data_IF_880133058628
#
_entry.id   IF_880133058628
#
_cell.length_a   1.000
_cell.length_b   1.000
_cell.length_c   1.000
_cell.angle_alpha   90.00
_cell.angle_beta   90.00
_cell.angle_gamma   90.00
#
_symmetry.space_group_name_H-M   'P 1'
#
loop_
_entity.id
_entity.type
_entity.pdbx_description
1 polymer ?
#
# COMPACT_ATOMS: atom_id res chain seq x y z
N UNK A 1 5.52 2.62 16.54
CA UNK A 1 6.25 2.99 18.08
C UNK A 1 5.69 4.82 17.85
N UNK A 2 5.54 5.31 19.01
CA UNK A 2 5.67 6.98 19.32
C UNK A 2 6.59 7.33 18.94
N UNK A 3 7.33 7.25 17.89
CA UNK A 3 9.16 7.74 17.30
C UNK A 3 9.41 8.29 16.31
N UNK A 4 8.94 9.62 16.44
CA UNK A 4 8.96 10.57 15.28
C UNK A 4 10.23 10.24 14.33
N UNK A 5 11.57 9.82 14.92
CA UNK A 5 12.50 10.15 14.38
C UNK A 5 12.45 8.87 13.73
N UNK A 6 12.27 7.58 13.89
CA UNK A 6 11.82 6.37 13.49
C UNK A 6 10.95 6.57 12.07
N UNK A 7 10.11 7.33 12.58
CA UNK A 7 8.83 7.28 11.47
C UNK A 7 9.64 8.30 10.26
N UNK A 8 10.55 9.07 10.67
CA UNK A 8 11.23 9.77 9.11
C UNK A 8 12.13 9.39 8.93
N UNK A 9 12.92 7.98 9.51
CA UNK A 9 13.84 6.77 8.82
C UNK A 9 12.83 6.07 7.83
N UNK A 10 11.86 5.74 8.23
CA UNK A 10 11.28 4.75 7.19
C UNK A 10 11.21 5.44 6.26
N UNK A 11 10.78 6.85 6.18
CA UNK A 11 10.30 7.73 4.40
C UNK A 11 11.74 8.21 4.07
N UNK A 12 13.05 8.03 4.83
CA UNK A 12 14.44 8.54 4.10
C UNK A 12 14.82 7.29 3.22
N UNK A 13 14.43 5.64 4.35
CA UNK A 13 14.63 4.46 3.57
C UNK A 13 14.07 3.78 2.31
N UNK A 14 12.53 4.22 2.45
CA UNK A 14 12.16 4.09 1.29
C UNK A 14 12.05 4.76 0.01
N UNK A 15 12.46 6.27 0.64
CA UNK A 15 12.72 6.84 -0.83
C UNK A 15 14.53 6.82 -1.12
N UNK A 16 15.51 5.99 -0.29
CA UNK A 16 16.84 5.91 -0.77
C UNK A 16 16.24 4.28 -1.42
N UNK A 17 15.77 3.74 -1.70
CA UNK A 17 15.32 2.40 -2.36
C UNK A 17 14.58 2.60 -3.58
N UNK A 18 13.93 3.59 -3.81
CA UNK A 18 13.39 4.29 -5.23
C UNK A 18 11.67 4.12 -5.06
N UNK A 19 11.26 3.58 -3.38
CA UNK A 19 9.73 3.85 -3.15
C UNK A 19 9.18 5.61 -3.75
N UNK A 20 8.24 5.60 -4.70
CA UNK A 20 7.54 6.71 -4.78
C UNK A 20 6.92 7.13 -4.00
N UNK A 21 6.10 6.12 -3.11
CA UNK A 21 5.10 6.93 -1.75
C UNK A 21 5.57 5.79 -0.45
N UNK A 22 5.12 6.77 0.66
CA UNK A 22 4.77 6.22 1.81
C UNK A 22 3.34 6.02 2.61
N UNK A 23 3.52 4.92 3.36
CA UNK A 23 1.97 5.01 3.77
C UNK A 23 2.29 4.61 5.40
N UNK A 24 1.74 5.24 6.18
CA UNK A 24 1.30 5.07 7.21
C UNK A 24 -0.05 4.20 7.88
N UNK A 25 -0.34 4.58 9.02
CA UNK A 25 -2.24 4.05 9.56
C UNK A 25 -2.35 4.66 10.66
N UNK A 26 -3.44 5.60 10.58
CA UNK A 26 -4.12 6.16 11.56
C UNK A 26 -5.18 5.55 11.99
N UNK A 27 -4.81 4.64 13.48
CA UNK A 27 -5.60 3.74 14.25
C UNK A 27 -5.68 4.25 15.62
N UNK A 28 -6.95 4.16 16.58
CA UNK A 28 -7.38 4.22 17.49
C UNK A 28 -7.84 2.62 18.25
N UNK A 29 -7.03 2.25 18.88
CA UNK A 29 -7.51 0.75 19.39
C UNK A 29 -8.74 0.85 20.08
N UNK A 30 -9.10 1.51 20.66
CA UNK A 30 -10.52 1.93 21.32
C UNK A 30 -11.47 1.93 20.61
N UNK A 31 -11.29 2.63 19.01
CA UNK A 31 -12.01 2.52 18.06
C UNK A 31 -12.39 1.35 17.48
N UNK A 32 -11.31 0.41 17.21
CA UNK A 32 -11.08 -0.39 16.03
C UNK A 32 -11.94 -1.79 16.68
N UNK A 33 -11.48 -1.84 18.46
CA UNK A 33 -12.00 -2.88 19.21
C UNK A 33 -13.04 -2.93 20.16
N UNK A 34 -13.95 -3.76 19.96
CA UNK A 34 -15.22 -3.43 21.30
C UNK A 34 -14.41 -3.40 22.55
N UNK A 35 -15.33 -2.31 23.82
CA UNK A 35 -15.18 -2.72 24.79
C UNK A 35 -14.70 -4.42 25.52
N UNK A 36 -15.48 -5.00 25.23
CA UNK A 36 -15.70 -6.45 25.61
C UNK A 36 -14.48 -7.18 25.11
N UNK A 37 -13.65 -6.95 23.81
CA UNK A 37 -12.55 -7.46 23.27
C UNK A 37 -11.22 -6.79 23.61
N UNK A 38 -11.58 -5.71 24.13
CA UNK A 38 -10.49 -5.22 24.77
C UNK A 38 -10.25 -5.25 26.28
N UNK A 39 -11.17 -5.80 27.09
CA UNK A 39 -11.00 -6.67 28.01
C UNK A 39 -10.49 -7.56 28.29
N UNK A 40 -10.95 -8.57 27.59
CA UNK A 40 -10.33 -10.01 27.12
C UNK A 40 -9.32 -10.56 27.18
N UNK A 41 -8.70 -9.64 25.43
CA UNK A 41 -7.64 -9.54 24.68
C UNK A 41 -6.69 -8.49 25.31
N UNK A 42 -5.98 -8.58 26.40
CA UNK A 42 -4.55 -7.62 26.67
C UNK A 42 -3.80 -7.22 25.65
N UNK A 43 -3.26 -8.78 24.49
CA UNK A 43 -2.58 -8.08 23.58
C UNK A 43 -3.19 -7.21 22.54
N UNK A 44 -4.13 -7.51 22.34
CA UNK A 44 -5.04 -6.37 21.55
C UNK A 44 -4.72 -5.36 21.87
N UNK A 45 -5.18 -4.93 23.46
CA UNK A 45 -5.10 -3.75 23.99
C UNK A 45 -3.60 -3.03 24.17
N UNK A 46 -2.75 -3.91 24.45
CA UNK A 46 -0.92 -3.35 24.33
C UNK A 46 -0.78 -2.67 22.75
N UNK A 47 -1.67 -2.82 21.94
CA UNK A 47 -1.29 -2.40 20.34
C UNK A 47 -2.07 -0.86 20.54
N UNK A 48 -1.87 -0.11 21.30
CA UNK A 48 -2.13 1.37 21.34
C UNK A 48 -0.59 1.90 21.74
N UNK A 49 0.36 1.17 21.75
CA UNK A 49 1.86 1.70 21.30
C UNK A 49 2.44 1.50 20.24
N UNK A 50 1.54 1.35 19.10
CA UNK A 50 1.74 1.48 18.01
C UNK A 50 0.75 2.43 17.20
N UNK A 51 0.06 3.33 18.05
CA UNK A 51 -0.89 4.16 17.75
C UNK A 51 -0.14 5.03 17.15
N UNK A 52 -0.28 5.85 15.64
CA UNK A 52 0.72 6.89 15.02
C UNK A 52 -0.29 8.39 15.93
N UNK A 53 1.06 8.72 16.53
CA UNK A 53 0.23 10.20 16.86
C UNK A 53 0.22 11.51 15.85
N UNK A 54 -1.21 11.99 16.47
CA UNK A 54 -1.59 13.08 15.14
C UNK A 54 -0.67 14.21 14.87
N UNK A 55 -0.18 14.45 15.96
CA UNK A 55 1.17 15.60 15.42
C UNK A 55 2.51 14.91 14.78
N UNK A 56 2.18 13.76 14.50
CA UNK A 56 3.28 13.20 13.75
C UNK A 56 3.27 13.49 12.21
N UNK A 57 1.75 14.02 11.43
CA UNK A 57 1.50 14.15 10.50
C UNK A 57 2.22 14.91 9.88
N UNK A 58 2.07 16.52 9.89
CA UNK A 58 2.82 17.36 9.50
C UNK A 58 4.28 16.77 9.41
N UNK A 59 5.06 16.83 10.63
CA UNK A 59 6.68 16.60 9.87
C UNK A 59 6.94 15.18 8.81
N UNK A 60 5.93 14.30 8.84
CA UNK A 60 5.93 13.01 8.42
C UNK A 60 5.34 13.36 6.90
N UNK A 61 4.55 13.88 6.41
CA UNK A 61 4.34 14.95 5.06
C UNK A 61 5.40 16.03 4.84
N UNK A 62 6.05 16.89 5.49
CA UNK A 62 6.78 17.98 5.17
C UNK A 62 8.48 17.04 4.58
N UNK A 63 8.32 15.87 5.63
CA UNK A 63 9.77 15.04 4.90
C UNK A 63 9.71 14.17 3.73
N UNK A 64 8.09 13.54 3.60
CA UNK A 64 7.76 13.05 2.06
C UNK A 64 8.10 13.83 1.08
N UNK A 65 7.75 15.29 1.21
CA UNK A 65 8.00 16.21 0.46
C UNK A 65 9.68 16.61 0.44
N UNK A 66 10.69 16.69 1.19
CA UNK A 66 11.54 17.06 1.25
C UNK A 66 12.47 15.50 0.60
N UNK A 67 11.92 14.73 0.54
CA UNK A 67 12.42 13.04 -0.56
C UNK A 67 12.18 12.87 -1.57
N UNK A 68 11.09 14.32 -2.20
CA UNK A 68 10.46 13.86 -3.30
C UNK A 68 9.32 13.02 -3.88
N UNK A 69 8.67 12.33 -2.55
CA UNK A 69 8.28 10.60 -2.55
C UNK A 69 6.75 11.16 -1.91
N UNK A 70 5.27 10.40 -1.94
CA UNK A 70 4.44 10.47 -2.18
C UNK A 70 4.40 10.36 -0.17
N UNK A 71 2.98 11.25 0.62
CA UNK A 71 2.61 10.86 1.81
C UNK A 71 1.14 10.27 1.37
N UNK A 72 0.76 8.90 2.07
CA UNK A 72 -0.20 8.63 2.41
C UNK A 72 -0.46 8.44 3.66
N UNK A 73 -1.52 7.99 4.19
CA UNK A 73 -2.27 6.94 5.42
C UNK A 73 -3.66 6.62 5.20
N UNK A 74 -3.61 5.57 5.60
CA UNK A 74 -4.97 5.00 6.16
C UNK A 74 -5.96 5.27 7.08
N UNK A 75 -7.15 5.52 6.68
CA UNK A 75 -7.57 6.19 8.01
C UNK A 75 -8.43 4.76 8.83
N UNK A 76 -8.93 5.02 9.63
CA UNK A 76 -9.58 3.44 10.94
C UNK A 76 -10.95 4.41 11.47
N UNK A 77 -11.05 5.39 11.33
CA UNK A 77 -12.01 5.87 11.60
C UNK A 77 -12.90 7.22 11.10
N UNK A 78 -13.63 7.82 10.93
CA UNK A 78 -14.17 8.52 10.40
C UNK A 78 -13.67 9.71 10.26
N UNK A 79 -13.08 10.66 11.62
CA UNK A 79 -13.11 11.87 11.48
C UNK A 79 -11.13 12.15 11.70
N UNK A 80 -10.46 10.38 11.35
CA UNK A 80 -9.07 11.03 10.73
C UNK A 80 -9.28 11.21 9.04
N UNK A 81 -10.15 10.97 8.27
CA UNK A 81 -10.17 11.72 7.03
C UNK A 81 -9.82 12.95 6.98
N UNK A 82 -10.82 13.56 7.88
CA UNK A 82 -10.48 15.15 8.24
C UNK A 82 -8.81 15.85 8.56
N UNK A 83 -8.72 14.99 9.72
CA UNK A 83 -7.47 14.81 9.87
C UNK A 83 -6.50 15.12 9.36
N UNK A 84 -6.55 13.97 8.30
CA UNK A 84 -5.45 13.76 7.21
C UNK A 84 -5.18 14.63 5.70
N UNK A 85 -6.59 15.11 5.80
CA UNK A 85 -6.66 15.96 4.50
C UNK A 85 -5.71 16.83 4.40
N UNK A 86 -5.27 17.67 4.96
CA UNK A 86 -4.04 18.67 4.94
C UNK A 86 -3.12 17.96 4.22
N UNK A 87 -2.90 16.72 4.56
CA UNK A 87 -1.16 15.84 4.94
C UNK A 87 -1.36 15.00 3.84
N UNK A 88 -2.04 14.51 3.10
CA UNK A 88 -2.39 12.87 2.29
C UNK A 88 -1.65 13.56 0.83
N UNK A 89 -1.01 12.69 -0.08
CA UNK A 89 -1.36 13.12 -1.72
C UNK A 89 -2.68 12.30 -1.58
N UNK A 90 -2.68 11.31 -1.26
CA UNK A 90 -3.88 9.98 -1.67
C UNK A 90 -4.34 9.05 -0.19
N UNK A 91 -5.52 8.84 -0.44
CA UNK A 91 -5.62 7.89 0.89
C UNK A 91 -5.86 6.41 0.69
N UNK A 92 -5.23 5.64 1.33
CA UNK A 92 -5.53 4.10 1.40
C UNK A 92 -6.17 3.52 2.24
N UNK A 93 -7.11 2.77 1.55
CA UNK A 93 -7.94 1.37 2.30
C UNK A 93 -7.75 0.87 2.86
N UNK A 94 -7.45 -0.07 3.98
CA UNK A 94 -7.34 -1.22 3.71
C UNK A 94 -8.36 -2.68 3.61
N UNK A 95 -7.98 -3.75 3.19
CA UNK A 95 -9.22 -4.88 2.75
C UNK A 95 -10.08 -4.61 3.86
N UNK A 96 -9.96 -4.35 5.32
CA UNK A 96 -10.76 -4.97 6.25
C UNK A 96 -12.15 -4.08 6.06
N UNK A 97 -11.72 -2.33 5.79
CA UNK A 97 -12.47 -1.23 5.39
C UNK A 97 -13.33 -1.35 4.52
N UNK A 98 -13.00 -2.15 3.67
CA UNK A 98 -13.75 -2.10 2.24
C UNK A 98 -14.94 -2.16 2.08
N UNK A 99 -15.62 -2.85 3.30
CA UNK A 99 -17.19 -2.59 3.15
C UNK A 99 -17.58 -1.62 4.19
N UNK A 100 -17.03 -0.58 4.75
CA UNK A 100 -17.54 0.47 5.44
C UNK A 100 -17.42 1.70 4.27
N UNK A 101 -18.75 1.63 3.78
CA UNK A 101 -19.47 2.61 3.17
C UNK A 101 -19.31 4.50 3.07
N UNK A 102 -19.68 4.24 4.47
CA UNK A 102 -19.24 5.79 5.05
C UNK A 102 -17.92 6.27 5.07
N UNK A 103 -16.73 5.39 5.18
CA UNK A 103 -15.25 5.58 5.65
C UNK A 103 -15.05 5.80 3.81
N UNK A 104 -15.43 5.19 2.83
CA UNK A 104 -15.33 5.06 1.55
C UNK A 104 -15.66 6.52 1.29
N UNK A 105 -17.15 6.78 1.34
CA UNK A 105 -17.76 7.85 1.14
C UNK A 105 -16.90 9.24 1.32
N UNK A 106 -16.48 9.35 2.85
CA UNK A 106 -15.86 10.37 2.78
C UNK A 106 -14.51 10.80 2.39
N UNK A 107 -13.77 9.61 2.74
CA UNK A 107 -12.83 9.69 1.33
C UNK A 107 -12.63 10.05 0.53
N UNK A 108 -13.95 9.62 -0.73
CA UNK A 108 -14.35 10.22 -2.05
C UNK A 108 -14.45 11.66 -1.85
N UNK A 109 -15.13 11.80 -1.23
CA UNK A 109 -15.68 13.62 -1.05
C UNK A 109 -14.53 14.76 -0.83
N UNK A 110 -13.30 14.20 -0.40
CA UNK A 110 -12.42 14.57 -0.65
C UNK A 110 -11.36 15.43 -1.94
N UNK A 111 -12.08 14.53 -2.98
CA UNK A 111 -11.67 14.81 -3.88
C UNK A 111 -10.20 14.01 -4.23
N UNK A 112 -9.66 13.59 -3.01
CA UNK A 112 -8.04 12.96 -3.34
C UNK A 112 -8.02 11.55 -4.07
N UNK A 113 -6.72 11.15 -4.91
CA UNK A 113 -7.12 9.57 -4.67
C UNK A 113 -7.14 9.03 -3.64
N UNK A 114 -7.59 7.76 -3.99
CA UNK A 114 -7.68 6.25 -3.84
C UNK A 114 -6.84 5.35 -4.15
N UNK A 115 -6.40 4.99 -3.18
CA UNK A 115 -5.88 2.95 -3.54
C UNK A 115 -6.50 2.20 -2.21
N UNK A 116 -7.21 1.45 -2.98
CA UNK A 116 -8.13 0.60 -1.93
C UNK A 116 -7.69 -0.88 -2.30
N UNK A 117 -7.40 -1.71 -1.15
CA UNK A 117 -6.97 -3.39 -0.83
C UNK A 117 -8.50 -4.43 -0.78
N UNK A 118 -8.07 -4.69 -1.18
CA UNK A 118 -9.50 -6.19 -1.92
C UNK A 118 -9.37 -7.43 -1.31
N UNK A 119 -8.52 -7.71 -0.37
CA UNK A 119 -8.47 -8.59 0.47
C UNK A 119 -9.77 -9.25 1.30
N UNK A 120 -9.80 -10.85 0.75
CA UNK A 120 -11.11 -11.59 1.88
C UNK A 120 -12.35 -11.41 1.33
N UNK A 121 -12.66 -10.04 -0.17
CA UNK A 121 -13.57 -9.48 -0.70
C UNK A 121 -13.91 -10.73 -2.23
N UNK A 122 -15.52 -10.89 -2.26
CA UNK A 122 -15.81 -11.43 -3.68
C UNK A 122 -16.04 -10.37 -4.40
N UNK A 123 -15.80 -10.74 -5.45
CA UNK A 123 -16.06 -9.76 -6.64
C UNK A 123 -16.96 -8.38 -6.58
N UNK A 124 -18.38 -9.38 -6.33
CA UNK A 124 -20.03 -8.42 -5.81
C UNK A 124 -18.94 -7.04 -5.03
N UNK A 125 -18.87 -7.40 -3.60
CA UNK A 125 -18.56 -6.23 -2.59
C UNK A 125 -17.33 -5.72 -3.07
N UNK A 126 -16.28 -5.96 -3.89
CA UNK A 126 -15.37 -5.12 -4.70
C UNK A 126 -16.10 -3.90 -5.74
N UNK A 127 -17.07 -4.62 -6.36
CA UNK A 127 -18.15 -3.54 -7.42
C UNK A 127 -18.72 -2.36 -6.20
N UNK A 128 -19.20 -3.60 -5.43
CA UNK A 128 -20.33 -2.33 -4.65
C UNK A 128 -19.60 -1.13 -3.51
N UNK A 129 -17.96 -1.13 -3.34
CA UNK A 129 -17.11 -0.54 -2.99
C UNK A 129 -16.79 0.33 -3.62
N UNK A 130 -16.67 0.04 -5.73
CA UNK A 130 -16.22 0.79 -6.61
C UNK A 130 -17.70 2.00 -7.01
N UNK A 131 -18.34 1.52 -6.70
CA UNK A 131 -20.06 2.19 -7.06
C UNK A 131 -20.23 3.23 -6.13
N UNK A 132 -19.70 2.83 -4.60
CA UNK A 132 -19.69 3.67 -3.69
C UNK A 132 -18.40 5.08 -3.57
N UNK A 133 -17.37 4.74 -4.01
CA UNK A 133 -16.15 5.63 -4.13
C UNK A 133 -16.54 6.29 -5.40
N UNK A 134 -17.04 6.06 -6.45
CA UNK A 134 -17.00 6.41 -7.85
C UNK A 134 -18.36 7.63 -7.64
N UNK A 135 -19.53 7.20 -6.94
CA UNK A 135 -20.75 8.03 -7.17
C UNK A 135 -20.81 9.14 -5.56
N UNK A 136 -19.70 9.00 -4.76
CA UNK A 136 -19.18 9.85 -4.00
C UNK A 136 -17.89 11.13 -4.54
N UNK A 137 -17.78 10.77 -5.86
CA UNK A 137 -17.16 11.64 -6.43
C UNK A 137 -15.52 11.74 -6.86
N UNK A 138 -14.92 10.22 -6.06
CA UNK A 138 -13.47 10.13 -6.49
C UNK A 138 -13.22 9.95 -7.92
N UNK A 139 -12.63 10.42 -8.69
CA UNK A 139 -12.19 10.66 -10.09
C UNK A 139 -10.56 9.64 -9.83
N UNK A 140 -9.86 9.39 -9.66
CA UNK A 140 -8.66 8.49 -9.95
C UNK A 140 -8.63 7.77 -8.49
N UNK A 141 -9.23 6.38 -8.89
CA UNK A 141 -9.47 5.21 -8.43
C UNK A 141 -8.28 3.84 -8.58
N UNK A 142 -7.52 3.21 -7.80
CA UNK A 142 -6.85 2.29 -7.78
C UNK A 142 -7.17 1.23 -6.69
N UNK A 143 -7.50 -0.02 -7.71
CA UNK A 143 -7.57 -0.97 -6.81
C UNK A 143 -6.44 -1.94 -6.32
N UNK A 144 -5.55 -2.86 -4.86
CA UNK A 144 -5.23 -3.52 -4.79
C UNK A 144 -5.87 -5.30 -5.09
N UNK A 145 -4.95 -5.72 -5.54
CA UNK A 145 -5.44 -7.56 -5.45
C UNK A 145 -4.65 -8.05 -3.95
N UNK A 146 -4.83 -8.26 -3.40
CA UNK A 146 -4.11 -8.83 -2.21
C UNK A 146 -4.88 -10.16 -1.75
N UNK A 147 -3.87 -10.71 -0.63
CA UNK A 147 -4.04 -12.03 0.28
C UNK A 147 -4.25 -11.79 1.70
N UNK A 148 -5.54 -11.71 2.48
CA UNK A 148 -5.10 -10.83 3.64
C UNK A 148 -4.81 -12.32 4.45
N UNK A 149 -3.65 -12.78 4.44
CA UNK A 149 -2.82 -13.83 5.35
C UNK A 149 -1.49 -13.36 4.89
N UNK A 150 -0.88 -13.52 6.44
CA UNK A 150 0.00 -12.95 6.88
C UNK A 150 1.80 -13.72 7.31
N UNK A 151 2.34 -14.04 6.76
CA UNK A 151 2.91 -14.03 5.48
C UNK A 151 1.75 -15.18 4.68
N UNK A 152 1.73 -14.71 3.17
CA UNK A 152 1.08 -14.96 1.98
C UNK A 152 1.49 -16.40 1.27
N UNK A 153 1.38 -17.66 1.60
CA UNK A 153 1.83 -18.43 0.60
C UNK A 153 1.89 -18.08 -1.01
N UNK A 154 2.81 -18.00 -1.81
CA UNK A 154 3.04 -17.57 -2.58
C UNK A 154 1.84 -18.36 -3.60
N UNK A 155 1.55 -19.86 -3.33
CA UNK A 155 0.39 -20.35 -4.29
C UNK A 155 -1.11 -20.20 -4.24
N UNK A 156 -0.84 -19.03 -3.16
CA UNK A 156 -2.29 -18.31 -2.63
C UNK A 156 -2.43 -17.15 -3.03
N UNK A 157 -1.36 -16.42 -4.03
CA UNK A 157 -1.50 -15.33 -4.04
C UNK A 157 -2.47 -14.87 -5.75
N UNK A 158 -2.85 -15.92 -5.96
CA UNK A 158 -3.96 -15.83 -7.38
C UNK A 158 -3.50 -14.53 -7.91
N UNK A 159 -2.93 -14.46 -8.44
CA UNK A 159 -2.87 -13.14 -9.23
C UNK A 159 -3.22 -12.86 -10.86
N UNK A 160 -3.93 -14.27 -11.15
CA UNK A 160 -5.15 -13.74 -12.02
C UNK A 160 -6.08 -13.15 -11.97
N UNK A 161 -6.74 -12.75 -10.42
CA UNK A 161 -7.47 -11.97 -9.92
C UNK A 161 -7.42 -10.71 -10.25
N UNK A 162 -6.18 -10.27 -10.59
CA UNK A 162 -5.40 -8.86 -10.75
C UNK A 162 -6.33 -8.59 -12.61
N UNK A 163 -6.30 -9.77 -13.08
CA UNK A 163 -7.35 -9.17 -14.34
C UNK A 163 -8.64 -9.52 -14.35
N UNK A 164 -9.36 -10.27 -13.43
CA UNK A 164 -10.62 -10.39 -13.13
C UNK A 164 -11.55 -9.04 -12.19
N UNK A 165 -10.88 -8.70 -11.79
CA UNK A 165 -10.67 -7.61 -11.12
C UNK A 165 -11.31 -6.34 -11.48
N UNK A 166 -9.87 -6.25 -12.61
CA UNK A 166 -9.90 -4.91 -13.54
C UNK A 166 -11.04 -5.37 -14.88
N UNK A 167 -11.48 -6.59 -15.62
CA UNK A 167 -11.98 -6.24 -16.42
C UNK A 167 -13.64 -6.34 -15.45
N UNK A 168 -13.60 -6.77 -14.67
CA UNK A 168 -15.01 -6.33 -14.12
C UNK A 168 -15.27 -4.77 -13.44
N UNK A 169 -14.02 -4.23 -12.88
CA UNK A 169 -14.71 -2.91 -12.44
C UNK A 169 -14.34 -1.91 -13.14
N UNK A 170 -13.29 -2.18 -14.14
CA UNK A 170 -12.68 -1.20 -14.88
C UNK A 170 -11.88 -0.26 -14.88
N UNK A 171 -11.60 -0.42 -13.18
CA UNK A 171 -10.50 0.15 -12.39
C UNK A 171 -9.19 -0.29 -12.59
N UNK A 172 -7.71 0.71 -12.64
CA UNK A 172 -6.74 0.39 -12.66
C UNK A 172 -6.72 -0.65 -11.44
N UNK A 173 -6.05 -1.73 -11.48
CA UNK A 173 -5.63 -2.71 -10.13
C UNK A 173 -3.64 -2.93 -10.39
N UNK A 174 -3.40 -2.73 -8.80
CA UNK A 174 -2.51 -3.55 -8.51
C UNK A 174 -1.65 -4.44 -7.58
N UNK A 175 -1.09 -4.47 -7.17
CA UNK A 175 -0.93 -5.56 -5.92
C UNK A 175 -0.51 -5.46 -4.40
N UNK A 176 -0.95 -5.34 -3.87
CA UNK A 176 -0.54 -5.61 -2.44
C UNK A 176 0.13 -6.89 -1.86
N UNK A 177 1.66 -6.79 -1.72
CA UNK A 177 2.48 -8.39 -1.43
C UNK A 177 2.26 -8.24 -0.15
N UNK A 178 2.09 -9.47 0.45
CA UNK A 178 2.60 -10.18 1.64
C UNK A 178 3.16 -11.84 1.62
N UNK A 179 3.67 -11.74 0.22
CA UNK A 179 4.61 -12.99 -0.07
C UNK A 179 6.10 -12.97 0.61
N UNK A 180 6.52 -11.93 0.82
CA UNK A 180 8.17 -11.27 0.52
C UNK A 180 9.16 -12.00 -0.60
N UNK A 181 8.10 -12.26 -2.09
CA UNK A 181 8.51 -13.06 -2.81
C UNK A 181 9.14 -12.02 -4.41
N UNK A 182 10.14 -11.90 -4.26
CA UNK A 182 10.46 -11.47 -5.73
C UNK A 182 9.95 -11.68 -6.94
N UNK A 183 9.77 -13.16 -7.24
CA UNK A 183 8.98 -13.69 -8.21
C UNK A 183 7.37 -13.20 -8.47
N UNK A 184 7.25 -13.49 -7.12
CA UNK A 184 5.57 -12.81 -7.35
C UNK A 184 5.33 -11.49 -7.79
N UNK A 185 6.44 -10.70 -7.17
CA UNK A 185 6.04 -8.93 -7.55
C UNK A 185 6.23 -8.80 -9.21
N UNK A 186 7.66 -9.80 -10.03
CA UNK A 186 8.06 -9.49 -11.05
C UNK A 186 6.95 -10.10 -12.22
N UNK A 187 5.67 -11.03 -11.43
CA UNK A 187 4.89 -11.37 -12.03
C UNK A 187 3.76 -10.60 -12.37
N UNK A 188 3.62 -10.39 -11.29
CA UNK A 188 2.16 -9.55 -11.14
C UNK A 188 2.58 -7.96 -12.23
N UNK A 189 3.95 -7.55 -12.50
CA UNK A 189 3.78 -6.38 -13.04
C UNK A 189 4.39 -6.98 -14.36
N UNK A 190 4.95 -7.47 -14.83
CA UNK A 190 5.17 -8.25 -16.41
C UNK A 190 4.31 -9.14 -16.90
N UNK A 191 3.66 -9.43 -16.42
CA UNK A 191 2.47 -10.49 -16.90
C UNK A 191 0.50 -10.03 -16.64
N UNK A 192 0.65 -9.77 -15.09
CA UNK A 192 -0.60 -8.90 -15.37
C UNK A 192 -0.80 -7.24 -15.38
N UNK A 193 0.52 -6.84 -15.54
CA UNK A 193 0.19 -5.23 -15.97
C UNK A 193 0.15 -4.37 -14.82
N UNK A 194 0.71 -4.86 -13.58
CA UNK A 194 0.57 -4.04 -12.43
C UNK A 194 1.29 -2.94 -12.51
N UNK A 195 0.98 -1.58 -12.24
CA UNK A 195 1.70 -0.45 -11.83
C UNK A 195 1.59 0.14 -10.84
N UNK A 196 1.01 -0.14 -10.20
CA UNK A 196 1.37 -0.21 -8.31
C UNK A 196 1.56 -1.31 -7.48
N UNK A 197 2.95 -1.07 -7.02
CA UNK A 197 2.46 -2.28 -5.52
C UNK A 197 3.31 -2.21 -4.54
N UNK A 198 2.13 -2.73 -3.51
CA UNK A 198 2.81 -1.76 -1.96
C UNK A 198 3.04 -3.34 -0.93
N UNK A 199 3.79 -3.30 0.11
CA UNK A 199 4.27 -3.90 0.28
C UNK A 199 5.06 -3.41 2.11
N UNK A 200 4.98 -4.27 3.07
CA UNK A 200 5.36 -4.03 3.99
C UNK A 200 7.27 -3.79 4.38
N UNK A 201 7.41 -2.75 5.10
CA UNK A 201 8.92 -2.22 4.85
C UNK A 201 9.33 -2.44 6.54
N UNK A 202 10.30 -3.43 6.89
CA UNK A 202 10.85 -3.48 7.85
C UNK A 202 12.57 -2.87 8.09
N UNK A 203 12.87 -2.29 9.05
CA UNK A 203 14.35 -1.38 8.68
C UNK A 203 15.31 -2.46 9.65
N UNK A 204 15.31 -3.54 10.32
CA UNK A 204 16.02 -3.90 11.21
C UNK A 204 16.33 -5.26 11.11
N UNK A 205 15.26 -5.70 10.90
CA UNK A 205 14.87 -7.73 10.51
C UNK A 205 14.50 -8.72 12.15
N UNK A 206 13.64 -7.69 12.49
CA UNK A 206 13.55 -8.03 14.16
C UNK A 206 12.75 -7.18 14.63
N UNK A 207 11.90 -7.98 15.66
CA UNK A 207 10.47 -7.39 16.24
C UNK A 207 9.40 -8.27 15.60
N UNK A 208 8.07 -8.14 16.28
CA UNK A 208 6.99 -8.88 16.19
C UNK A 208 6.34 -8.75 14.55
N UNK A 209 6.23 -7.28 14.46
CA UNK A 209 6.14 -7.34 12.59
C UNK A 209 6.96 -8.31 11.90
N UNK A 210 8.05 -8.03 12.00
CA UNK A 210 8.80 -8.76 11.33
C UNK A 210 8.88 -10.26 11.52
N UNK A 211 8.84 -10.41 12.41
CA UNK A 211 8.92 -12.02 12.93
C UNK A 211 7.69 -12.84 12.23
N UNK A 212 6.79 -11.68 12.12
CA UNK A 212 5.23 -12.61 11.26
C UNK A 212 5.26 -13.28 9.61
N UNK A 213 6.58 -12.24 9.05
CA UNK A 213 7.48 -12.97 8.18
C UNK A 213 6.50 -12.22 6.51
N UNK A 214 5.90 -11.11 7.03
CA UNK A 214 5.12 -10.54 5.36
C UNK A 214 5.77 -9.39 5.25
N UNK A 215 7.30 -9.02 5.92
CA UNK A 215 7.90 -7.46 5.69
C UNK A 215 8.64 -7.78 4.88
N UNK A 216 9.11 -6.56 3.82
CA UNK A 216 10.58 -6.47 3.49
C UNK A 216 11.67 -5.74 4.16
N UNK A 217 13.02 -5.70 3.80
CA UNK A 217 14.18 -5.82 4.25
C UNK A 217 14.45 -4.46 3.22
N UNK A 218 15.03 -3.32 3.69
CA UNK A 218 15.06 -2.32 2.33
C UNK A 218 16.49 -2.97 1.25
N UNK A 219 16.98 -3.65 1.48
CA UNK A 219 18.05 -4.06 1.23
C UNK A 219 17.74 -5.18 -0.06
N UNK A 220 16.67 -6.42 0.02
CA UNK A 220 15.61 -7.40 -0.31
C UNK A 220 14.69 -6.48 -1.29
N UNK A 221 13.89 -5.86 -1.07
CA UNK A 221 13.26 -5.02 -1.91
C UNK A 221 13.47 -3.84 -2.84
N UNK A 222 14.65 -2.79 -2.45
CA UNK A 222 15.33 -2.68 -3.53
C UNK A 222 15.97 -3.31 -4.49
N UNK A 223 16.30 -4.08 -4.37
CA UNK A 223 17.03 -5.14 -5.46
C UNK A 223 16.12 -5.19 -6.06
N UNK A 224 14.69 -5.60 -5.62
CA UNK A 224 13.71 -5.88 -6.76
C UNK A 224 13.43 -4.55 -7.24
N UNK A 225 13.13 -3.70 -7.00
CA UNK A 225 12.63 -2.47 -7.56
C UNK A 225 13.78 -1.99 -8.47
N UNK A 226 15.00 -2.01 -8.10
CA UNK A 226 16.29 -1.87 -9.41
C UNK A 226 16.05 -2.81 -10.17
N UNK A 227 15.73 -4.11 -10.28
CA UNK A 227 15.40 -5.19 -11.58
C UNK A 227 13.98 -4.95 -11.84
N UNK A 228 13.09 -4.69 -11.37
CA UNK A 228 11.72 -3.91 -12.36
C UNK A 228 12.53 -2.70 -13.29
N UNK A 229 12.77 -1.97 -12.70
CA UNK A 229 13.34 -0.36 -13.54
C UNK A 229 14.06 -0.67 -14.48
N UNK A 230 15.30 -1.55 -14.65
CA UNK A 230 16.23 -1.86 -15.31
C UNK A 230 15.21 -2.66 -16.29
N UNK A 231 14.61 -3.55 -15.63
CA UNK A 231 13.65 -4.54 -17.19
C UNK A 231 12.40 -3.96 -18.04
N UNK A 232 12.26 -3.25 -17.35
CA UNK A 232 11.30 -1.49 -18.31
C UNK A 232 12.04 -0.53 -18.88
N UNK A 233 13.32 -0.61 -18.61
CA UNK A 233 14.19 0.35 -19.59
C UNK A 233 14.72 -1.08 -20.80
N UNK A 234 15.26 -1.96 -20.47
CA UNK A 234 15.28 -2.82 -21.37
C UNK A 234 14.76 -3.52 -22.84
N UNK A 235 13.21 -2.99 -22.51
CA UNK A 235 11.98 -3.03 -23.47
C UNK A 235 12.74 -2.33 -24.64
N UNK A 236 13.17 -0.96 -24.59
CA UNK A 236 13.80 -0.26 -25.48
C UNK A 236 12.35 0.63 -26.59
N UNK A 237 12.81 0.55 -27.94
CA UNK A 237 11.91 0.90 -28.81
C UNK A 237 10.96 0.38 -29.76
N UNK A 238 11.80 -0.89 -29.72
CA UNK A 238 11.36 -2.11 -30.41
C UNK A 238 11.94 -2.36 -32.24
N UNK A 239 12.45 -1.13 -32.83
CA UNK A 239 13.42 -0.78 -33.82
C UNK A 239 14.77 -2.10 -33.82
N UNK A 240 14.60 -3.18 -34.37
CA UNK A 240 15.53 -4.21 -35.05
C UNK A 240 16.79 -3.73 -35.93
N UNK A 241 17.50 -2.32 -35.41
CA UNK A 241 19.41 -2.51 -35.60
C UNK A 241 20.03 -2.51 -34.87
N UNK A 242 21.49 -2.52 -35.67
CA UNK A 242 22.50 -1.80 -35.01
C UNK A 242 22.24 -0.77 -33.53
N UNK A 243 23.29 -1.09 -32.38
CA UNK A 243 23.10 -0.62 -31.34
C UNK A 243 24.47 -0.03 -31.21
N UNK A 244 24.50 1.80 -30.84
CA UNK A 244 25.97 1.92 -30.42
C UNK A 244 26.92 1.07 -29.95
N UNK A 245 26.44 0.33 -29.34
CA UNK A 245 27.27 -0.60 -28.26
C UNK A 245 27.79 -1.80 -29.49
N UNK A 246 27.60 -2.16 -30.17
CA UNK A 246 27.28 -3.12 -31.45
C UNK A 246 28.63 -2.63 -32.73
N UNK A 247 28.64 -1.22 -32.40
CA UNK A 247 29.30 -0.78 -33.91
C UNK A 247 30.51 0.09 -33.65
N UNK A 248 31.01 -0.67 -32.15
CA UNK A 248 32.14 -0.06 -31.66
C UNK A 248 33.86 -1.16 -32.53
N UNK A 249 34.02 -0.98 -33.90
CA UNK A 249 35.16 -0.63 -34.22
C UNK A 249 35.48 0.35 -35.14
#
# INVERSE_FOLDING_TARGET
SRNLKRAIEFINVAADIGCESVKFQLFKIDSLFSPEILKHRKDIAQRKKWELPEEFLEPLSNQCKKRSIKFSCTPFYIEAVDKLLPYVDFYKIASYELLWDELLAACAQTGKPMIVSTGMATIDEIQHAVDVIKSNGCKKLTLLHCTSSYPTPYKEANLAAIKTIRDFTGCEVGWSDHTVNSGVIHRSIHKWGVKVVEFHLDLEGSGEEYDSGHCWLPNQIGQVIEQVNNGIQSDGDGIKEPIPSEVQE
#
